data_IF_959333701978
#
_entry.id   IF_959333701978
#
_cell.length_a   1.000
_cell.length_b   1.000
_cell.length_c   1.000
_cell.angle_alpha   90.00
_cell.angle_beta   90.00
_cell.angle_gamma   90.00
#
_symmetry.space_group_name_H-M   'P 1'
#
loop_
_entity.id
_entity.type
_entity.pdbx_description
1 polymer ?
#
# COMPACT_ATOMS: atom_id res chain seq x y z
N UNK A 1 4.72 -11.65 -31.69
CA UNK A 1 3.62 -11.71 -31.36
C UNK A 1 3.83 -10.69 -30.31
N UNK A 2 3.30 -9.18 -30.17
CA UNK A 2 3.85 -8.28 -28.75
C UNK A 2 3.25 -7.96 -27.51
N UNK A 3 3.13 -8.56 -26.66
CA UNK A 3 2.38 -8.37 -25.69
C UNK A 3 2.56 -7.21 -24.98
N UNK A 4 1.49 -6.51 -25.10
CA UNK A 4 1.40 -4.62 -24.40
C UNK A 4 0.70 -5.47 -22.85
N UNK A 5 1.98 -4.87 -22.15
CA UNK A 5 1.52 -4.93 -20.89
C UNK A 5 0.84 -4.17 -19.77
N UNK A 6 -0.09 -4.21 -19.52
CA UNK A 6 -0.97 -2.94 -18.77
C UNK A 6 -0.81 -2.78 -17.60
N UNK A 7 -0.01 -1.64 -16.98
CA UNK A 7 -0.17 -1.62 -15.40
C UNK A 7 -1.32 -1.53 -15.01
N UNK A 8 -1.85 -2.52 -13.90
CA UNK A 8 -2.92 -1.57 -12.72
C UNK A 8 -2.58 -0.88 -11.82
N UNK A 9 -3.30 0.48 -11.37
CA UNK A 9 -3.41 1.48 -10.22
C UNK A 9 -2.35 2.40 -10.18
N UNK A 10 -2.55 3.72 -9.75
CA UNK A 10 -3.34 4.68 -9.52
C UNK A 10 -2.95 5.97 -9.67
N UNK A 11 -3.33 7.14 -10.30
CA UNK A 11 -2.98 8.72 -10.36
C UNK A 11 -3.33 9.02 -9.08
N UNK A 12 -2.10 9.85 -8.99
CA UNK A 12 -2.14 10.78 -7.71
C UNK A 12 -2.40 11.70 -8.61
N UNK A 13 -3.52 12.38 -8.13
CA UNK A 13 -3.92 14.20 -8.99
C UNK A 13 -3.36 15.00 -8.20
N UNK A 14 -1.52 15.59 -8.78
CA UNK A 14 -1.51 17.18 -8.51
C UNK A 14 -2.48 17.75 -9.64
N UNK A 15 -3.18 18.75 -9.12
CA UNK A 15 -4.16 20.00 -9.65
C UNK A 15 -2.77 21.10 -10.14
N UNK A 16 -2.15 21.02 -11.27
CA UNK A 16 -1.82 21.78 -11.81
C UNK A 16 -2.56 22.78 -12.81
N UNK A 17 -3.44 23.51 -12.10
CA UNK A 17 -4.52 24.79 -12.74
C UNK A 17 -4.28 25.89 -11.17
N UNK A 18 -2.92 26.50 -12.14
CA UNK A 18 -2.62 28.01 -11.63
C UNK A 18 -2.91 28.49 -12.65
N UNK A 19 -3.95 30.13 -12.45
CA UNK A 19 -4.35 30.82 -13.57
C UNK A 19 -2.79 31.33 -13.33
N UNK A 20 -2.43 32.57 -14.26
CA UNK A 20 -1.53 33.34 -14.45
C UNK A 20 -0.94 34.39 -13.70
N UNK A 21 0.01 34.41 -13.14
CA UNK A 21 0.85 35.61 -12.59
C UNK A 21 0.25 36.43 -12.21
N UNK A 22 0.60 36.96 -10.78
CA UNK A 22 0.80 37.95 -10.49
C UNK A 22 1.87 38.32 -9.50
N UNK A 23 2.86 38.75 -9.84
CA UNK A 23 4.44 38.90 -9.43
C UNK A 23 4.33 39.44 -8.08
N UNK A 24 4.98 38.67 -7.01
CA UNK A 24 5.50 38.84 -5.83
C UNK A 24 5.93 38.22 -4.87
N UNK A 25 7.24 37.84 -4.32
CA UNK A 25 7.77 36.99 -3.45
C UNK A 25 7.78 35.23 -3.85
N UNK A 26 9.37 34.77 -3.76
CA UNK A 26 9.71 33.87 -3.82
C UNK A 26 10.06 33.26 -2.00
N UNK A 27 8.96 32.00 -1.74
CA UNK A 27 9.14 31.33 -0.68
C UNK A 27 9.55 30.24 -1.12
N UNK A 28 10.92 29.62 -0.76
CA UNK A 28 11.38 28.43 -0.44
C UNK A 28 10.83 26.94 0.09
N UNK A 29 10.47 26.24 -0.98
CA UNK A 29 9.95 24.71 -0.40
C UNK A 29 8.39 24.60 0.11
N UNK A 30 7.94 23.74 -0.36
CA UNK A 30 6.83 22.27 -0.07
C UNK A 30 6.30 21.87 -1.49
N UNK A 31 7.50 20.65 -1.94
CA UNK A 31 6.34 19.55 -2.31
C UNK A 31 6.83 18.69 -1.87
N UNK A 32 6.00 18.16 -0.75
CA UNK A 32 6.07 17.06 -0.33
C UNK A 32 4.45 16.10 -1.01
N UNK A 33 5.04 16.03 -1.63
CA UNK A 33 4.34 14.47 -2.59
C UNK A 33 4.86 13.59 -1.71
N UNK A 34 3.64 13.59 -0.49
CA UNK A 34 3.76 12.55 0.66
C UNK A 34 3.52 11.01 -0.69
N UNK A 35 4.75 10.24 -0.02
CA UNK A 35 5.33 9.29 -0.22
C UNK A 35 3.87 8.22 0.53
N UNK A 36 3.36 7.34 -0.05
CA UNK A 36 2.39 6.84 0.60
C UNK A 36 2.58 5.62 1.86
N UNK A 37 3.53 5.26 1.79
CA UNK A 37 4.24 4.97 2.73
C UNK A 37 5.50 5.49 3.75
N UNK A 38 5.67 5.83 4.86
CA UNK A 38 6.09 6.91 6.30
C UNK A 38 7.30 6.22 6.03
N UNK A 39 7.99 7.71 5.48
CA UNK A 39 9.70 7.57 5.35
C UNK A 39 10.46 6.65 6.76
N UNK A 40 9.69 7.01 8.11
CA UNK A 40 10.48 7.03 9.06
C UNK A 40 9.69 5.65 10.08
N UNK A 41 8.85 4.88 9.68
CA UNK A 41 8.86 3.62 9.98
C UNK A 41 9.43 2.95 10.42
N UNK A 42 10.56 2.87 11.81
CA UNK A 42 11.55 1.81 12.43
C UNK A 42 10.68 0.97 11.72
N UNK A 43 10.50 0.17 11.46
CA UNK A 43 10.17 -1.47 11.54
C UNK A 43 10.64 -1.89 12.96
N UNK A 44 9.84 -2.03 14.49
CA UNK A 44 10.16 -2.46 15.29
C UNK A 44 10.72 -3.73 14.70
N UNK A 45 12.18 -4.32 15.19
CA UNK A 45 13.07 -5.03 14.91
C UNK A 45 12.32 -6.38 15.63
N UNK A 46 11.03 -6.76 15.16
CA UNK A 46 10.86 -7.99 15.92
C UNK A 46 11.67 -8.93 15.61
N UNK A 47 12.96 -9.33 17.20
CA UNK A 47 13.96 -10.99 16.38
C UNK A 47 13.57 -11.26 15.78
N UNK A 48 14.14 -11.50 14.64
CA UNK A 48 13.94 -12.98 13.57
C UNK A 48 14.60 -14.49 14.53
N UNK A 49 13.91 -15.10 14.73
CA UNK A 49 13.74 -15.96 15.65
C UNK A 49 12.40 -16.30 15.71
N UNK A 50 11.74 -16.61 15.11
CA UNK A 50 10.34 -17.24 14.72
C UNK A 50 9.90 -17.34 12.92
N UNK A 51 10.20 -18.68 12.69
CA UNK A 51 9.95 -19.03 11.16
C UNK A 51 8.51 -18.28 10.79
N UNK A 52 8.44 -17.50 9.73
CA UNK A 52 7.24 -16.67 9.47
C UNK A 52 6.81 -17.76 8.91
N UNK A 53 5.44 -17.89 9.08
CA UNK A 53 4.38 -19.23 8.67
C UNK A 53 3.84 -18.93 7.41
N UNK A 54 3.95 -19.92 6.45
CA UNK A 54 4.01 -19.80 5.16
C UNK A 54 2.67 -19.46 4.53
N UNK A 55 2.18 -18.40 3.59
CA UNK A 55 0.79 -18.69 3.05
C UNK A 55 0.59 -19.10 1.75
N UNK A 56 -0.47 -19.62 1.38
CA UNK A 56 -0.49 -20.35 -0.12
C UNK A 56 -1.34 -18.91 -0.81
N UNK A 57 -0.80 -18.70 -2.00
CA UNK A 57 -1.25 -17.88 -2.85
C UNK A 57 -2.31 -17.92 -3.54
N UNK A 58 -3.69 -18.58 -3.21
CA UNK A 58 -5.06 -18.73 -3.88
C UNK A 58 -5.27 -17.74 -4.14
N UNK A 59 -6.27 -17.71 -5.12
CA UNK A 59 -7.23 -16.94 -5.79
C UNK A 59 -8.15 -15.46 -4.81
N UNK A 60 -8.11 -16.53 -3.65
CA UNK A 60 -9.19 -15.58 -3.10
C UNK A 60 -8.70 -15.36 -2.10
N UNK A 61 -7.44 -15.51 -1.83
CA UNK A 61 -5.94 -14.74 -1.01
C UNK A 61 -6.21 -14.01 -1.21
N UNK A 62 -5.62 -13.65 -2.69
CA UNK A 62 -5.07 -12.43 -3.78
C UNK A 62 -6.02 -11.17 -3.68
N UNK A 63 -7.35 -11.96 -4.01
CA UNK A 63 -8.61 -10.76 -4.56
C UNK A 63 -8.79 -10.20 -3.02
N UNK A 64 -8.91 -10.71 -1.98
CA UNK A 64 -8.72 -10.01 -0.60
C UNK A 64 -7.69 -9.02 -0.35
N UNK A 65 -6.49 -9.40 -0.81
CA UNK A 65 -4.75 -8.73 -1.09
C UNK A 65 -5.58 -7.25 -1.62
N UNK A 66 -6.01 -7.73 -2.76
CA UNK A 66 -6.32 -6.65 -4.13
C UNK A 66 -7.32 -5.46 -3.83
N UNK A 67 -8.73 -6.04 -2.66
CA UNK A 67 -9.42 -5.35 -2.09
C UNK A 67 -8.85 -4.01 -1.07
N UNK A 68 -8.26 -4.78 -0.31
CA UNK A 68 -7.32 -4.46 1.17
C UNK A 68 -6.57 -3.21 0.08
N UNK A 69 -5.32 -3.47 -0.73
CA UNK A 69 -4.47 -2.23 -1.35
C UNK A 69 -5.61 -1.32 -2.23
N UNK A 70 -6.70 -1.74 -2.74
CA UNK A 70 -7.45 -0.66 -3.27
C UNK A 70 -8.23 0.31 -1.98
N UNK A 71 -8.26 -0.03 -1.31
CA UNK A 71 -8.89 0.57 0.21
C UNK A 71 -7.59 1.21 1.07
N UNK A 72 -6.64 1.01 0.89
CA UNK A 72 -5.83 1.76 1.75
C UNK A 72 -5.42 2.98 0.37
N UNK A 73 -5.76 2.77 -0.59
CA UNK A 73 -5.43 3.70 -1.34
C UNK A 73 -6.36 5.14 -1.21
N UNK A 74 -7.72 4.22 -1.31
CA UNK A 74 -9.10 5.29 -0.97
C UNK A 74 -8.73 6.57 0.15
N UNK A 75 -8.56 5.45 1.15
CA UNK A 75 -8.14 6.10 2.79
C UNK A 75 -7.26 7.13 2.43
N UNK A 76 -6.15 7.13 1.61
CA UNK A 76 -5.14 7.37 1.85
C UNK A 76 -5.65 9.22 1.11
N UNK A 77 -6.37 9.05 0.00
CA UNK A 77 -6.65 10.06 -0.31
C UNK A 77 -7.84 11.11 0.42
N UNK A 78 -8.97 10.57 1.58
CA UNK A 78 -9.88 10.70 2.41
C UNK A 78 -8.47 11.36 3.39
N UNK A 79 -7.37 10.31 3.80
CA UNK A 79 -7.19 11.00 4.60
C UNK A 79 -5.89 12.71 4.18
N UNK A 80 -5.82 12.82 3.26
CA UNK A 80 -5.49 14.10 2.60
C UNK A 80 -6.37 15.04 2.26
N UNK A 81 -7.85 14.58 1.78
CA UNK A 81 -8.83 15.16 1.94
C UNK A 81 -9.08 15.89 3.10
N UNK A 82 -9.12 14.97 4.10
CA UNK A 82 -9.79 15.63 5.67
C UNK A 82 -8.73 16.67 6.50
N UNK A 83 -7.25 16.46 5.76
CA UNK A 83 -6.40 17.21 6.69
C UNK A 83 -6.46 19.17 5.40
N UNK A 84 -6.76 18.50 4.31
CA UNK A 84 -6.73 20.25 3.72
C UNK A 84 -7.81 20.82 3.98
N UNK A 85 -9.09 20.22 4.56
CA UNK A 85 -10.50 20.87 5.02
C UNK A 85 -10.11 21.00 7.01
N UNK A 86 -8.91 20.71 7.06
CA UNK A 86 -8.49 20.78 8.28
C UNK A 86 -9.53 19.78 9.39
N UNK A 87 -10.41 18.94 9.06
CA UNK A 87 -10.85 17.60 9.85
C UNK A 87 -9.37 16.64 10.30
N UNK A 88 -8.54 17.44 11.29
CA UNK A 88 -7.66 16.63 11.88
C UNK A 88 -7.91 15.04 12.55
N UNK A 89 -9.25 15.15 12.89
CA UNK A 89 -9.97 13.79 13.53
C UNK A 89 -9.91 12.62 12.54
N UNK A 90 -10.26 13.10 11.50
CA UNK A 90 -10.64 12.56 9.84
C UNK A 90 -9.87 12.04 9.56
N UNK A 91 -8.66 12.75 9.09
CA UNK A 91 -7.60 12.70 8.84
C UNK A 91 -6.49 11.45 9.32
N UNK A 92 -6.41 11.98 10.80
CA UNK A 92 -5.57 10.55 11.49
C UNK A 92 -6.19 9.62 11.69
N UNK A 93 -7.61 9.16 11.71
CA UNK A 93 -8.38 7.69 11.90
C UNK A 93 -8.04 7.41 10.08
N UNK A 94 -8.72 7.88 8.58
CA UNK A 94 -7.90 7.62 7.71
C UNK A 94 -6.37 7.29 7.61
N UNK A 95 -5.88 7.79 8.03
CA UNK A 95 -3.87 7.74 8.59
C UNK A 95 -4.10 6.54 9.01
N UNK A 96 -4.88 6.44 9.75
CA UNK A 96 -3.92 5.07 11.00
C UNK A 96 -4.66 3.90 10.43
N UNK A 97 -5.52 4.02 9.61
CA UNK A 97 -6.27 2.77 8.96
C UNK A 97 -5.37 2.73 7.37
N UNK A 98 -5.42 3.35 7.09
CA UNK A 98 -4.53 3.40 5.42
C UNK A 98 -2.92 2.52 6.04
N UNK A 99 -2.33 2.69 7.13
CA UNK A 99 -1.46 2.38 7.82
C UNK A 99 -1.37 1.13 7.82
N UNK A 100 -2.05 0.69 8.66
CA UNK A 100 -2.87 -0.83 8.65
C UNK A 100 -2.65 -1.84 7.75
N UNK A 101 -3.36 -1.26 6.87
CA UNK A 101 -3.86 -2.05 5.50
C UNK A 101 -2.86 -2.35 4.75
N UNK A 102 -1.60 -1.23 4.82
CA UNK A 102 -0.86 -1.54 3.94
C UNK A 102 0.58 -2.53 4.14
N UNK A 103 0.17 -2.66 5.84
CA UNK A 103 1.02 -3.49 6.90
C UNK A 103 0.53 -4.78 6.80
N UNK A 104 -0.63 -5.02 6.94
CA UNK A 104 -1.47 -6.15 6.41
C UNK A 104 -1.07 -6.76 5.00
N UNK A 105 -1.11 -5.90 3.42
CA UNK A 105 -0.58 -6.49 2.88
C UNK A 105 1.07 -6.67 2.39
N UNK A 106 1.82 -5.50 3.25
CA UNK A 106 3.31 -6.38 3.04
C UNK A 106 3.37 -7.99 4.13
N UNK A 107 2.73 -7.56 5.09
CA UNK A 107 3.06 -9.40 6.04
C UNK A 107 2.61 -10.08 5.00
N UNK A 108 0.56 -10.23 4.38
CA UNK A 108 0.83 -11.75 3.39
C UNK A 108 1.94 -11.83 2.34
N UNK A 109 2.21 -10.53 1.66
CA UNK A 109 3.08 -10.44 0.82
C UNK A 109 4.73 -11.52 1.15
N UNK A 110 5.08 -10.91 2.52
CA UNK A 110 6.13 -11.54 2.89
C UNK A 110 6.01 -12.97 3.46
N UNK A 111 5.25 -13.56 3.95
CA UNK A 111 4.67 -15.01 4.10
C UNK A 111 4.55 -15.46 2.84
N UNK A 112 3.83 -15.02 1.61
CA UNK A 112 4.12 -15.86 0.27
C UNK A 112 5.32 -16.05 -0.13
N UNK A 113 6.10 -15.30 -0.09
CA UNK A 113 7.44 -14.93 -0.42
C UNK A 113 8.24 -15.91 0.33
N UNK A 114 8.08 -15.90 1.36
CA UNK A 114 8.47 -16.68 2.74
C UNK A 114 8.17 -17.96 2.64
N UNK A 115 7.24 -18.48 2.49
CA UNK A 115 6.88 -20.22 1.77
C UNK A 115 6.99 -20.34 0.11
N UNK A 116 6.93 -19.71 -0.65
CA UNK A 116 7.17 -20.18 -1.74
C UNK A 116 7.69 -18.93 -2.85
N UNK A 117 8.88 -18.66 -2.86
CA UNK A 117 9.69 -17.47 -3.60
C UNK A 117 9.72 -17.91 -5.33
N UNK A 118 9.25 -19.36 -5.26
CA UNK A 118 9.11 -19.22 -7.11
C UNK A 118 7.91 -18.51 -7.51
N UNK A 119 6.83 -18.65 -6.69
CA UNK A 119 5.61 -18.26 -7.10
C UNK A 119 5.66 -16.65 -7.25
N UNK A 120 6.22 -16.31 -7.13
CA UNK A 120 6.58 -14.51 -6.77
C UNK A 120 8.09 -13.94 -7.74
N UNK A 121 7.37 -12.92 -8.64
CA UNK A 121 8.59 -12.39 -9.61
C UNK A 121 8.66 -10.85 -9.32
N UNK A 122 9.36 -10.14 -10.15
CA UNK A 122 9.99 -8.91 -9.17
C UNK A 122 9.98 -7.71 -10.83
N UNK A 123 9.78 -6.63 -10.47
CA UNK A 123 10.01 -5.80 -11.79
C UNK A 123 9.96 -4.47 -10.82
N UNK A 124 11.33 -3.31 -11.26
CA UNK A 124 11.17 -2.50 -10.46
C UNK A 124 10.61 -1.67 -11.18
N UNK A 125 9.87 -0.49 -10.84
CA UNK A 125 9.23 1.03 -11.56
C UNK A 125 9.84 2.15 -10.92
N UNK A 126 9.81 2.67 -12.15
CA UNK A 126 9.84 4.25 -11.34
C UNK A 126 8.70 4.95 -11.63
N UNK A 127 8.28 5.38 -10.31
CA UNK A 127 6.60 6.18 -10.18
C UNK A 127 6.76 7.21 -9.67
N UNK A 128 5.99 8.10 -10.33
CA UNK A 128 6.68 9.57 -10.01
C UNK A 128 7.56 10.14 -9.20
N UNK A 129 8.96 9.55 -9.66
CA UNK A 129 10.07 9.96 -9.00
C UNK A 129 10.48 9.30 -7.81
N UNK A 130 9.99 7.70 -7.79
CA UNK A 130 10.37 7.23 -6.35
C UNK A 130 10.50 6.05 -7.33
N UNK A 131 11.14 5.15 -6.63
CA UNK A 131 11.15 3.57 -6.90
C UNK A 131 10.68 2.54 -6.58
N UNK A 132 9.72 1.87 -6.69
CA UNK A 132 8.82 0.59 -6.33
C UNK A 132 9.02 -0.32 -6.59
N UNK A 133 9.04 -1.66 -5.92
CA UNK A 133 9.15 -3.36 -6.72
C UNK A 133 7.71 -3.28 -6.68
N UNK A 134 7.16 -3.71 -7.86
CA UNK A 134 6.02 -4.45 -8.45
C UNK A 134 6.39 -5.62 -7.98
N UNK A 135 5.64 -6.47 -7.70
CA UNK A 135 5.90 -7.90 -6.99
C UNK A 135 4.60 -8.58 -7.95
N UNK A 136 4.75 -9.90 -8.76
CA UNK A 136 4.05 -10.53 -9.41
C UNK A 136 3.18 -11.66 -8.68
N UNK A 137 2.27 -12.28 -8.23
CA UNK A 137 1.95 -13.25 -7.89
C UNK A 137 0.68 -13.87 -8.53
N UNK A 138 0.92 -15.29 -9.39
CA UNK A 138 -0.06 -15.72 -9.90
C UNK A 138 -0.83 -14.96 -10.73
N UNK A 139 -0.64 -13.94 -11.68
CA UNK A 139 -1.08 -12.97 -12.53
C UNK A 139 -1.37 -11.44 -11.75
N UNK A 140 -1.41 -11.74 -10.37
CA UNK A 140 -2.12 -10.07 -9.29
C UNK A 140 -0.37 -9.56 -9.30
N UNK A 141 -0.96 -8.22 -9.34
CA UNK A 141 0.08 -7.08 -9.21
C UNK A 141 0.01 -6.60 -7.96
N UNK A 142 1.01 -6.65 -7.38
CA UNK A 142 1.19 -5.42 -6.21
C UNK A 142 2.57 -4.31 -6.02
N UNK A 143 2.41 -3.67 -5.99
CA UNK A 143 3.49 -2.91 -5.46
C UNK A 143 3.74 -2.45 -4.08
N UNK A 144 5.13 -2.22 -3.92
CA UNK A 144 5.73 -2.38 -2.40
C UNK A 144 6.93 -1.58 -2.82
N UNK A 145 7.48 -0.71 -1.40
CA UNK A 145 8.52 -0.07 -1.39
C UNK A 145 9.61 -0.98 -1.35
N UNK A 146 11.27 -0.99 -2.03
CA UNK A 146 12.17 -1.92 -2.45
C UNK A 146 12.44 -2.72 -1.33
N UNK A 147 11.98 -1.74 -0.27
CA UNK A 147 12.87 -2.34 1.68
C UNK A 147 11.29 -2.68 2.38
N UNK A 148 10.37 -3.61 1.80
CA UNK A 148 9.55 -3.50 2.61
C UNK A 148 9.84 -5.32 3.02
N UNK A 149 10.06 -5.71 2.16
CA UNK A 149 10.31 -7.63 2.75
C UNK A 149 11.48 -7.79 3.66
N UNK A 150 12.23 -6.73 3.47
CA UNK A 150 13.82 -6.80 3.98
C UNK A 150 14.56 -7.39 3.16
N UNK A 151 15.77 -7.07 2.86
CA UNK A 151 17.06 -7.89 2.21
C UNK A 151 16.59 -9.44 1.83
N UNK A 152 16.72 -9.74 3.20
CA UNK A 152 17.08 -11.45 2.73
C UNK A 152 15.47 -12.39 1.84
N UNK A 153 14.46 -11.97 2.61
CA UNK A 153 13.19 -11.92 1.66
C UNK A 153 13.70 -10.98 0.07
N UNK A 154 13.90 -9.95 -0.12
CA UNK A 154 13.75 -9.00 -1.82
C UNK A 154 14.78 -9.75 -2.49
N UNK A 155 16.11 -10.11 -1.86
CA UNK A 155 16.60 -11.14 -2.27
C UNK A 155 16.50 -12.36 -3.13
N UNK A 156 15.94 -12.93 -2.31
CA UNK A 156 14.53 -14.23 -3.14
C UNK A 156 13.92 -13.99 -4.25
N UNK A 157 13.28 -13.19 -4.45
CA UNK A 157 12.08 -13.01 -4.97
C UNK A 157 13.26 -12.86 -6.79
N UNK A 158 12.91 -13.84 -7.94
CA UNK A 158 13.45 -13.27 -8.96
C UNK A 158 13.15 -11.86 -9.74
N UNK A 159 14.05 -10.95 -10.32
CA UNK A 159 13.49 -9.45 -10.61
C UNK A 159 14.40 -9.26 -12.12
N UNK A 160 13.15 -9.03 -12.67
CA UNK A 160 13.14 -8.56 -14.37
C UNK A 160 14.21 -7.74 -14.57
N UNK A 161 14.51 -6.69 -13.68
CA UNK A 161 15.35 -5.42 -14.03
C UNK A 161 15.59 -5.26 -12.41
N UNK A 162 16.95 -4.02 -12.29
CA UNK A 162 17.60 -3.71 -11.40
C UNK A 162 16.78 -2.33 -10.57
N UNK A 163 17.25 -2.18 -9.31
CA UNK A 163 16.83 -0.85 -8.79
C UNK A 163 17.66 0.66 -9.03
N UNK A 164 18.53 0.13 -9.95
CA UNK A 164 19.18 1.23 -10.42
C UNK A 164 19.37 1.55 -11.66
N UNK A 165 18.18 0.54 -12.69
CA UNK A 165 17.43 1.07 -14.01
C UNK A 165 16.24 0.30 -13.05
N UNK A 166 15.47 1.41 -13.23
CA UNK A 166 13.86 0.89 -12.68
C UNK A 166 13.22 1.10 -14.49
N UNK A 167 12.04 0.67 -14.31
CA UNK A 167 11.45 0.68 -15.51
C UNK A 167 10.61 2.06 -15.77
N UNK A 168 10.08 2.86 -16.65
CA UNK A 168 9.40 4.09 -16.34
C UNK A 168 7.96 3.29 -17.03
N UNK A 169 7.30 3.01 -16.17
CA UNK A 169 6.06 2.52 -17.00
C UNK A 169 4.93 3.68 -16.40
N UNK A 170 4.49 3.83 -17.75
CA UNK A 170 3.03 5.16 -17.07
C UNK A 170 1.52 4.40 -16.83
N UNK A 171 0.98 5.33 -16.42
CA UNK A 171 -0.14 4.87 -15.90
C UNK A 171 -1.17 4.70 -17.04
N UNK A 172 -2.01 3.19 -17.56
CA UNK A 172 -2.86 3.63 -18.09
C UNK A 172 -3.95 2.71 -17.97
N UNK A 173 -5.20 3.24 -17.62
CA UNK A 173 -6.38 2.58 -16.95
C UNK A 173 -6.99 1.90 -17.86
N UNK A 174 -6.85 0.54 -17.35
CA UNK A 174 -7.63 -0.19 -18.23
C UNK A 174 -8.77 -0.41 -17.85
N UNK A 175 -10.00 -0.37 -18.86
CA UNK A 175 -11.59 -0.64 -18.84
C UNK A 175 -11.99 -1.63 -18.83
N UNK A 176 -11.19 -2.31 -19.19
CA UNK A 176 -11.40 -4.39 -19.20
C UNK A 176 -11.38 -5.12 -18.27
N UNK A 177 -11.02 -4.72 -16.77
CA UNK A 177 -10.52 -4.98 -16.11
C UNK A 177 -11.87 -5.17 -14.96
N UNK A 178 -12.41 -6.18 -14.88
CA UNK A 178 -13.60 -7.22 -13.69
C UNK A 178 -12.97 -6.32 -12.78
N UNK A 179 -13.47 -5.94 -11.89
CA UNK A 179 -13.37 -4.96 -10.10
C UNK A 179 -13.87 -6.17 -9.65
N UNK A 180 -13.10 -6.71 -8.47
CA UNK A 180 -14.12 -7.65 -7.29
C UNK A 180 -15.47 -7.24 -6.79
N UNK A 181 -16.19 -7.19 -6.73
CA UNK A 181 -17.35 -7.20 -5.87
C UNK A 181 -17.29 -7.63 -4.45
N UNK A 182 -15.85 -8.06 -3.85
CA UNK A 182 -15.79 -8.51 -2.67
C UNK A 182 -15.68 -7.09 -2.05
N UNK A 183 -16.10 -6.92 -0.93
CA UNK A 183 -16.34 -5.76 0.38
C UNK A 183 -15.08 -5.83 0.86
N UNK A 184 -14.60 -4.53 1.45
CA UNK A 184 -13.57 -4.90 2.56
C UNK A 184 -13.59 -5.75 3.87
N UNK A 185 -14.93 -5.70 4.50
CA UNK A 185 -15.68 -6.45 5.78
C UNK A 185 -15.41 -7.95 4.93
N UNK A 186 -15.78 -8.43 4.27
CA UNK A 186 -15.14 -10.24 3.43
C UNK A 186 -13.84 -10.11 3.49
N UNK A 187 -13.28 -9.41 2.77
CA UNK A 187 -11.69 -9.45 2.43
C UNK A 187 -10.67 -9.59 4.07
N UNK A 188 -11.31 -8.61 4.76
CA UNK A 188 -10.45 -8.66 6.64
C UNK A 188 -10.63 -9.83 6.98
N UNK A 189 -12.09 -10.69 6.90
CA UNK A 189 -12.31 -11.73 7.36
C UNK A 189 -11.62 -13.14 6.81
N UNK A 190 -11.55 -13.00 5.67
CA UNK A 190 -11.23 -13.68 5.06
C UNK A 190 -9.03 -13.92 4.96
N UNK A 191 -8.95 -12.52 5.32
CA UNK A 191 -7.32 -12.78 5.94
C UNK A 191 -7.34 -13.07 7.34
N UNK A 192 -8.16 -12.44 8.27
CA UNK A 192 -8.01 -13.12 9.88
C UNK A 192 -8.03 -14.67 9.73
N UNK A 193 -9.03 -15.41 9.10
CA UNK A 193 -8.99 -16.71 9.12
C UNK A 193 -7.85 -17.33 8.60
N UNK A 194 -7.29 -16.64 7.81
CA UNK A 194 -5.89 -17.26 7.61
C UNK A 194 -4.44 -16.71 8.25
N UNK A 195 -4.91 -16.50 9.31
CA UNK A 195 -3.97 -15.43 10.60
C UNK A 195 -3.69 -14.47 10.89
N UNK A 196 -3.90 -13.72 10.05
CA UNK A 196 -3.66 -11.90 9.08
C UNK A 196 -4.43 -11.16 10.02
N UNK A 197 -4.61 -10.31 10.71
CA UNK A 197 -5.63 -9.61 11.26
C UNK A 197 -4.93 -8.18 11.19
N UNK A 198 -5.65 -7.34 10.52
CA UNK A 198 -5.34 -6.31 10.14
C UNK A 198 -5.10 -5.21 11.20
N UNK A 199 -6.59 -5.48 12.86
CA UNK A 199 -6.69 -4.33 13.93
C UNK A 199 -4.76 -4.92 14.57
N UNK A 200 -4.15 -5.87 14.49
CA UNK A 200 -2.84 -5.48 15.07
C UNK A 200 -1.30 -5.03 13.96
N UNK A 201 -1.63 -4.51 13.25
CA UNK A 201 -1.15 -3.62 12.38
C UNK A 201 -1.08 -2.23 12.66
N UNK A 202 -2.71 -1.90 13.56
CA UNK A 202 -2.63 -0.61 14.18
C UNK A 202 -1.56 -0.44 15.60
N UNK A 203 -0.74 1.13 14.84
CA UNK A 203 0.14 1.53 15.93
C UNK A 203 -0.39 2.16 16.97
N UNK A 204 -1.61 2.13 17.16
CA UNK A 204 -2.72 2.80 18.38
C UNK A 204 -3.72 1.80 17.69
N UNK A 205 -4.85 1.63 18.48
CA UNK A 205 -6.49 1.10 18.67
C UNK A 205 -7.23 2.22 18.71
N UNK A 206 -6.83 3.21 19.31
CA UNK A 206 -7.40 4.60 19.64
C UNK A 206 -6.97 5.91 19.24
N UNK A 207 -7.71 6.91 18.66
CA UNK A 207 -7.02 8.58 18.24
C UNK A 207 -7.22 9.18 19.20
N UNK A 208 -7.34 10.43 19.60
CA UNK A 208 -7.54 11.56 20.18
C UNK A 208 -8.36 12.45 19.44
N UNK A 209 -9.29 12.65 19.18
CA UNK A 209 -10.29 13.56 18.32
C UNK A 209 -10.29 14.47 18.81
N UNK A 210 -11.30 15.44 18.01
CA UNK A 210 -11.77 17.15 18.57
C UNK A 210 -12.45 16.70 19.95
N UNK A 211 -12.06 17.66 20.84
CA UNK A 211 -12.71 18.03 22.33
C UNK A 211 -12.26 16.86 22.70
N UNK A 212 -10.82 16.40 22.80
CA UNK A 212 -10.36 15.17 23.19
C UNK A 212 -11.18 13.95 23.44
N UNK A 213 -12.25 13.29 22.71
CA UNK A 213 -12.80 11.88 22.68
C UNK A 213 -12.03 11.37 21.76
N UNK A 214 -11.60 10.15 22.80
CA UNK A 214 -10.95 9.05 21.63
C UNK A 214 -11.70 8.41 21.04
N UNK A 215 -11.28 8.03 19.63
CA UNK A 215 -11.55 7.50 18.58
C UNK A 215 -11.64 5.92 18.40
N UNK A 216 -12.51 4.96 18.51
CA UNK A 216 -11.51 3.71 18.08
C UNK A 216 -11.68 3.35 16.59
N UNK A 217 -9.88 2.92 16.40
CA UNK A 217 -10.07 3.15 14.91
C UNK A 217 -10.51 1.40 14.42
N UNK A 218 -10.39 0.32 15.21
CA UNK A 218 -10.33 -1.01 14.95
C UNK A 218 -11.47 -0.69 13.68
N UNK A 219 -11.40 -2.04 12.95
CA UNK A 219 -12.49 -2.68 12.56
C UNK A 219 -12.98 -3.97 13.05
N UNK A 220 -14.56 -3.33 12.89
CA UNK A 220 -15.46 -4.11 14.06
C UNK A 220 -15.63 -5.59 13.68
N UNK A 221 -15.39 -5.39 12.36
CA UNK A 221 -15.83 -7.21 11.79
C UNK A 221 -14.65 -8.08 12.29
N UNK A 222 -13.73 -7.60 12.84
CA UNK A 222 -12.31 -8.33 13.27
C UNK A 222 -12.52 -8.44 15.16
N UNK A 223 -13.76 -8.30 15.51
CA UNK A 223 -13.87 -8.87 16.78
C UNK A 223 -14.68 -9.63 17.17
#
# INVERSE_FOLDING_TARGET
MTFVRVLKELTIRGADDRPPGRSGDRVPGSSTARNAYPRDARIPRRSTEGTVEPLEPDDDLLESLYVVNKVAKRLADEATAAYDRGDVTESNVASARKDALYRTKTEVLNRIVAGDPAAVTGEYHAVHGDVWLLVTVNGWEFHQPPHAFGSDLTDRIETTNSLEEPRDVPYVRDASVERSDRSLEEALRGLAERGVDANDHLARPTISGEHDRLVDVRWACLR
#
